data_IF_181255256268
#
_entry.id   IF_181255256268
#
_cell.length_a   1.000
_cell.length_b   1.000
_cell.length_c   1.000
_cell.angle_alpha   90.00
_cell.angle_beta   90.00
_cell.angle_gamma   90.00
#
_symmetry.space_group_name_H-M   'P 1'
#
loop_
_entity.id
_entity.type
_entity.pdbx_description
1 polymer ?
#
# COMPACT_ATOMS: atom_id res chain seq x y z
N UNK A 1 13.51 -0.05 -15.04
CA UNK A 1 12.65 1.35 -14.89
C UNK A 1 11.62 1.60 -16.16
N UNK A 2 12.17 1.53 -17.70
CA UNK A 2 11.09 1.81 -18.61
C UNK A 2 9.86 0.66 -18.95
N UNK A 3 10.17 -0.23 -18.03
CA UNK A 3 9.16 -1.47 -18.41
C UNK A 3 7.49 -1.22 -17.60
N UNK A 4 8.26 -1.19 -16.32
CA UNK A 4 7.70 0.01 -15.15
C UNK A 4 6.53 0.58 -15.47
N UNK A 5 7.14 1.74 -16.15
CA UNK A 5 6.36 2.94 -16.56
C UNK A 5 5.48 2.64 -17.62
N UNK A 6 5.64 1.64 -18.43
CA UNK A 6 5.10 0.91 -20.12
C UNK A 6 3.97 0.25 -19.12
N UNK A 7 4.00 -0.41 -18.18
CA UNK A 7 3.17 -1.13 -17.39
C UNK A 7 2.05 -0.34 -16.67
N UNK A 8 2.20 0.80 -16.48
CA UNK A 8 1.30 2.24 -15.49
C UNK A 8 1.23 2.66 -16.63
N UNK A 9 1.52 2.88 -17.89
CA UNK A 9 0.92 3.76 -18.98
C UNK A 9 -0.01 3.01 -19.78
N UNK A 10 0.07 1.46 -19.67
CA UNK A 10 -1.33 0.64 -20.07
C UNK A 10 -2.16 0.35 -19.25
N UNK A 11 -1.98 0.53 -18.04
CA UNK A 11 -3.27 0.50 -16.59
C UNK A 11 -4.38 1.17 -16.58
N UNK A 12 -5.24 0.93 -16.43
CA UNK A 12 -6.69 1.79 -15.90
C UNK A 12 -6.59 1.95 -14.00
N UNK A 13 -6.14 0.63 -13.68
CA UNK A 13 -6.14 0.91 -12.30
C UNK A 13 -4.69 0.32 -11.78
N UNK A 14 -3.95 1.15 -10.67
CA UNK A 14 -3.00 0.47 -10.17
C UNK A 14 -3.19 0.18 -8.83
N UNK A 15 -2.65 -1.07 -8.04
CA UNK A 15 -3.09 -1.53 -7.06
C UNK A 15 -1.52 -1.65 -6.59
N UNK A 16 -1.33 -1.30 -5.31
CA UNK A 16 -0.30 -1.46 -4.59
C UNK A 16 -0.79 -2.31 -3.44
N UNK A 17 0.17 -3.86 -4.03
CA UNK A 17 -0.15 -4.73 -2.64
C UNK A 17 1.25 -5.24 -2.53
N UNK A 18 1.33 -4.95 -0.59
CA UNK A 18 2.51 -5.67 0.07
C UNK A 18 1.82 -6.29 1.48
N UNK A 19 3.39 -6.40 2.15
CA UNK A 19 2.91 -6.54 3.32
C UNK A 19 3.38 -5.39 4.19
N UNK A 20 2.45 -4.75 5.19
CA UNK A 20 2.92 -3.52 6.53
C UNK A 20 3.86 -3.92 7.24
N UNK A 21 5.12 -3.70 6.85
CA UNK A 21 6.48 -3.75 7.31
C UNK A 21 6.65 -2.01 8.37
N UNK A 22 7.18 -2.67 9.39
CA UNK A 22 7.14 -1.10 9.99
C UNK A 22 6.20 0.03 9.78
N UNK A 23 4.93 -0.25 10.39
CA UNK A 23 3.70 0.61 9.60
C UNK A 23 3.80 1.21 8.21
N UNK A 24 4.24 0.77 7.23
CA UNK A 24 4.62 1.26 5.84
C UNK A 24 4.77 0.42 4.66
N UNK A 25 4.91 0.49 3.22
CA UNK A 25 5.47 -0.55 2.19
C UNK A 25 7.13 -0.93 2.98
N UNK A 26 7.18 -2.02 2.05
CA UNK A 26 8.57 -2.92 2.12
C UNK A 26 9.42 -1.63 1.48
N UNK A 27 10.48 -1.93 2.15
CA UNK A 27 12.03 -0.79 1.36
C UNK A 27 12.14 -1.09 -0.50
N UNK A 28 12.11 -2.31 -0.26
CA UNK A 28 12.17 -2.77 -2.30
C UNK A 28 10.88 -1.62 -3.06
N UNK A 29 9.34 -1.88 -2.67
CA UNK A 29 8.64 -1.49 -2.78
C UNK A 29 8.78 0.67 -2.77
N UNK A 30 9.28 1.15 -2.01
CA UNK A 30 9.71 1.85 -1.65
C UNK A 30 10.56 2.25 -2.64
N UNK A 31 11.63 1.41 -2.62
CA UNK A 31 12.63 2.01 -3.91
C UNK A 31 12.39 1.94 -5.34
N UNK A 32 11.43 0.91 -5.56
CA UNK A 32 10.76 1.29 -7.16
C UNK A 32 9.59 2.41 -6.81
N UNK A 33 9.02 2.99 -5.84
CA UNK A 33 8.17 4.06 -6.07
C UNK A 33 9.31 5.05 -6.41
N UNK A 34 10.35 5.28 -5.49
CA UNK A 34 11.33 6.69 -6.08
C UNK A 34 11.91 6.78 -7.35
N UNK A 35 12.21 5.24 -7.96
CA UNK A 35 12.87 4.78 -9.27
C UNK A 35 11.63 5.33 -10.29
N UNK A 36 10.87 5.09 -10.11
CA UNK A 36 9.55 4.75 -11.02
C UNK A 36 8.62 6.01 -10.94
N UNK A 37 8.14 6.76 -10.05
CA UNK A 37 7.44 8.13 -9.56
C UNK A 37 8.56 9.12 -9.90
N UNK A 38 8.80 9.33 -11.39
CA UNK A 38 9.46 10.42 -11.35
C UNK A 38 9.08 11.59 -11.93
N UNK A 39 9.45 12.63 -11.30
CA UNK A 39 9.12 14.04 -12.34
C UNK A 39 8.93 13.86 -14.00
N UNK A 40 7.75 14.64 -13.64
CA UNK A 40 7.47 14.32 -15.97
C UNK A 40 6.89 13.45 -15.98
N UNK A 41 6.45 12.25 -15.42
CA UNK A 41 5.95 10.62 -15.37
C UNK A 41 4.78 10.78 -14.43
N UNK A 42 4.93 10.66 -13.13
CA UNK A 42 4.17 10.23 -12.37
C UNK A 42 3.13 11.58 -11.97
N UNK A 43 4.51 13.18 -11.50
CA UNK A 43 3.91 14.04 -11.29
C UNK A 43 4.58 15.31 -11.69
N UNK A 44 4.16 16.25 -11.60
CA UNK A 44 4.02 17.84 -12.18
C UNK A 44 3.81 18.28 -13.69
N UNK A 45 3.71 19.12 -14.02
CA UNK A 45 2.90 19.53 -15.06
C UNK A 45 2.70 18.73 -16.71
N UNK A 46 4.03 17.66 -16.43
CA UNK A 46 3.73 16.94 -17.88
C UNK A 46 3.35 15.47 -17.51
N UNK A 47 3.16 15.26 -16.08
CA UNK A 47 2.84 14.19 -15.46
C UNK A 47 1.37 13.12 -15.86
N UNK A 48 1.39 11.81 -16.41
CA UNK A 48 1.09 11.09 -17.34
C UNK A 48 0.00 10.24 -16.66
N UNK A 49 0.31 10.06 -15.69
CA UNK A 49 -0.51 9.05 -14.82
C UNK A 49 -1.97 9.33 -14.19
N UNK A 50 -2.65 10.87 -14.44
CA UNK A 50 -4.09 11.45 -13.48
C UNK A 50 -4.78 10.75 -14.57
N UNK A 51 -6.04 10.61 -13.52
CA UNK A 51 -6.93 10.06 -13.70
C UNK A 51 -6.97 8.67 -13.88
N UNK A 52 -6.29 7.51 -13.78
CA UNK A 52 -5.91 6.47 -13.58
C UNK A 52 -6.66 6.27 -11.70
N UNK A 53 -7.14 4.64 -11.76
CA UNK A 53 -7.69 4.61 -10.33
C UNK A 53 -6.57 3.93 -9.80
N UNK A 54 -6.64 4.39 -8.04
CA UNK A 54 -5.28 3.80 -7.37
C UNK A 54 -6.18 3.01 -6.18
N UNK A 55 -5.54 1.86 -5.86
CA UNK A 55 -6.11 1.01 -4.83
C UNK A 55 -4.77 0.75 -4.05
N UNK A 56 -5.02 0.50 -2.55
CA UNK A 56 -3.67 0.81 -1.98
C UNK A 56 -4.35 -0.86 -0.96
N UNK A 57 -3.77 -2.04 -0.88
CA UNK A 57 -3.91 -3.30 -0.63
C UNK A 57 -3.02 -3.98 0.80
N UNK A 58 -2.77 -4.09 1.47
CA UNK A 58 -1.89 -4.33 2.04
C UNK A 58 -2.39 -5.77 3.39
N UNK A 59 -1.11 -6.27 4.04
CA UNK A 59 -1.33 -7.40 4.83
C UNK A 59 -0.84 -6.77 6.10
N UNK A 60 -1.44 -7.53 7.32
CA UNK A 60 -0.92 -7.09 8.79
C UNK A 60 -0.54 -7.99 9.65
N UNK A 61 0.67 -8.57 9.98
CA UNK A 61 1.17 -9.58 10.70
C UNK A 61 0.20 -9.40 12.36
N UNK A 62 0.26 -8.43 12.96
CA UNK A 62 -0.81 -8.20 14.03
C UNK A 62 -2.39 -8.48 14.05
N UNK A 63 -3.10 -8.68 14.74
CA UNK A 63 -4.59 -8.91 14.57
C UNK A 63 -5.25 -7.38 14.33
N UNK A 64 -6.77 -7.57 13.90
CA UNK A 64 -7.59 -6.41 13.98
C UNK A 64 -7.31 -5.49 15.10
N UNK A 65 -7.07 -6.35 16.42
CA UNK A 65 -7.60 -5.33 17.70
C UNK A 65 -6.38 -4.43 17.85
N UNK A 66 -5.29 -4.66 17.19
CA UNK A 66 -3.45 -3.63 17.53
C UNK A 66 -3.76 -2.68 16.47
N UNK A 67 -5.14 -2.30 16.12
CA UNK A 67 -5.20 -1.10 14.96
C UNK A 67 -6.46 -0.20 15.34
N UNK A 68 -7.23 -0.39 16.40
CA UNK A 68 -8.47 0.21 16.57
C UNK A 68 -8.14 2.25 16.44
N UNK A 69 -6.90 2.12 16.98
CA UNK A 69 -6.80 3.73 17.28
C UNK A 69 -7.35 3.99 18.72
N UNK A 70 -7.30 2.96 19.46
CA UNK A 70 -7.70 3.05 20.80
C UNK A 70 -6.54 3.13 22.14
N UNK A 71 -6.65 3.30 23.42
CA UNK A 71 -5.51 4.06 24.21
C UNK A 71 -4.67 2.53 24.13
N UNK A 72 -4.81 1.23 24.13
CA UNK A 72 -3.68 0.38 24.07
C UNK A 72 -3.95 -0.38 22.71
N UNK A 73 -4.10 0.44 21.91
CA UNK A 73 -3.83 0.22 20.14
C UNK A 73 -2.32 0.57 19.94
N UNK A 74 -1.54 -0.11 19.27
CA UNK A 74 -0.66 0.00 18.52
C UNK A 74 -0.50 1.26 17.30
N UNK A 75 -1.95 1.52 16.31
CA UNK A 75 -2.00 2.46 15.75
C UNK A 75 -3.42 2.89 15.47
N UNK A 76 -3.66 3.94 15.07
CA UNK A 76 -4.71 3.58 14.09
C UNK A 76 -5.05 3.43 12.44
N UNK A 77 -5.21 2.23 11.96
CA UNK A 77 -4.82 2.30 10.38
C UNK A 77 -5.20 2.76 9.59
N UNK A 78 -6.58 3.78 9.92
CA UNK A 78 -7.27 4.69 8.96
C UNK A 78 -6.10 5.45 8.55
N UNK A 79 -5.85 6.13 10.09
CA UNK A 79 -4.46 7.21 9.66
C UNK A 79 -3.43 6.95 9.36
N UNK A 80 -2.87 5.79 9.51
CA UNK A 80 -1.58 5.44 8.74
C UNK A 80 -2.13 5.10 7.25
N UNK A 81 -2.82 4.95 6.83
CA UNK A 81 -3.35 4.86 5.42
C UNK A 81 -3.69 6.46 4.88
N UNK A 82 -3.84 7.14 5.33
CA UNK A 82 -4.10 9.06 4.82
C UNK A 82 -2.50 9.14 4.13
N UNK A 83 -1.38 8.61 4.61
CA UNK A 83 -0.41 8.88 3.78
C UNK A 83 -0.68 8.51 1.86
N UNK A 84 -1.31 7.79 2.12
CA UNK A 84 -1.40 7.23 0.28
C UNK A 84 -1.80 8.42 -0.02
N UNK A 85 -2.86 8.87 0.26
CA UNK A 85 -3.79 9.67 -0.51
C UNK A 85 -3.14 10.75 -0.72
N UNK A 86 -2.13 11.46 0.04
CA UNK A 86 -1.13 12.45 -0.53
C UNK A 86 -0.20 12.03 -1.64
N UNK A 87 0.32 10.70 -1.91
CA UNK A 87 0.73 10.43 -3.53
C UNK A 87 -0.07 10.64 -4.37
N UNK A 88 -1.38 9.83 -3.98
CA UNK A 88 -2.51 10.28 -5.69
C UNK A 88 -2.97 11.43 -5.55
N UNK A 89 -2.79 12.29 -4.21
CA UNK A 89 -2.95 13.92 -5.38
C UNK A 89 -1.65 14.22 -5.74
N UNK A 90 -0.84 14.08 -5.38
CA UNK A 90 0.40 14.40 -6.17
C UNK A 90 0.27 14.39 -7.54
N UNK A 91 0.33 13.13 -7.85
CA UNK A 91 -0.05 11.86 -9.13
C UNK A 91 -1.07 12.27 -9.64
N UNK A 92 -2.57 13.33 -9.15
CA UNK A 92 -3.25 13.28 -9.57
C UNK A 92 -4.08 12.04 -9.95
N UNK A 93 -4.24 10.94 -9.01
CA UNK A 93 -4.50 9.53 -9.44
C UNK A 93 -6.38 9.80 -8.74
N UNK A 94 -7.07 8.64 -9.48
CA UNK A 94 -8.34 8.71 -8.77
C UNK A 94 -8.41 7.86 -7.22
N UNK A 95 -8.26 8.19 -6.63
CA UNK A 95 -7.55 7.40 -4.59
C UNK A 95 -9.03 6.84 -4.31
N UNK A 96 -9.14 5.22 -4.80
CA UNK A 96 -10.25 4.33 -4.02
C UNK A 96 -10.28 4.26 -2.61
N UNK A 97 -8.94 4.20 -2.02
CA UNK A 97 -8.63 4.23 -0.40
C UNK A 97 -7.46 2.86 -0.48
N UNK A 98 -7.85 2.39 0.98
CA UNK A 98 -7.07 1.34 0.91
C UNK A 98 -7.67 0.00 1.76
N UNK A 99 -7.44 -0.98 1.53
CA UNK A 99 -8.04 -2.37 2.14
C UNK A 99 -6.78 -3.57 2.62
N UNK A 100 -7.26 -3.74 3.28
CA UNK A 100 -6.09 -4.65 4.09
C UNK A 100 -6.43 -6.05 4.88
N UNK A 101 -5.64 -7.25 5.34
CA UNK A 101 -6.48 -8.29 5.69
C UNK A 101 -5.11 -8.44 6.96
N UNK A 102 -5.46 -8.42 8.00
CA UNK A 102 -5.10 -8.70 9.63
C UNK A 102 -4.35 -10.00 10.18
N UNK A 103 -3.86 -10.16 10.92
CA UNK A 103 -3.59 -11.27 11.65
C UNK A 103 -2.74 -12.67 10.50
N UNK A 104 -1.89 -11.79 9.59
CA UNK A 104 -1.61 -13.37 8.43
C UNK A 104 -0.06 -13.41 8.63
N UNK A 105 0.57 -12.98 10.24
CA UNK A 105 1.89 -13.78 10.25
C UNK A 105 2.28 -14.86 10.08
N UNK A 106 3.43 -14.90 9.50
CA UNK A 106 4.09 -16.14 9.42
C UNK A 106 4.60 -17.22 10.43
N UNK A 107 4.49 -16.76 11.86
CA UNK A 107 4.58 -16.90 13.07
C UNK A 107 3.51 -17.56 13.64
N UNK A 108 2.67 -17.58 13.32
CA UNK A 108 1.23 -18.35 13.90
C UNK A 108 1.31 -19.48 13.08
N UNK A 109 1.88 -19.50 11.34
CA UNK A 109 1.38 -20.54 10.76
C UNK A 109 2.55 -21.95 11.76
N UNK A 110 2.98 -21.68 12.73
CA UNK A 110 3.91 -23.08 13.38
C UNK A 110 3.44 -23.89 14.58
N UNK A 111 2.16 -23.24 14.97
CA UNK A 111 1.65 -23.88 15.90
C UNK A 111 0.55 -24.62 15.60
N UNK A 112 -0.13 -25.82 16.20
CA UNK A 112 -1.23 -26.26 15.35
C UNK A 112 -2.51 -25.42 15.67
N UNK A 113 -3.00 -24.87 16.80
CA UNK A 113 -4.11 -24.29 16.67
C UNK A 113 -4.03 -22.75 15.33
N UNK A 114 -2.65 -22.66 14.47
CA UNK A 114 -2.68 -21.36 13.60
C UNK A 114 -2.74 -22.39 12.04
N UNK A 115 -2.48 -23.73 11.93
CA UNK A 115 -2.91 -25.06 11.03
C UNK A 115 -4.61 -24.87 11.06
N UNK A 116 -4.90 -25.03 12.15
CA UNK A 116 -6.74 -25.02 11.42
C UNK A 116 -7.33 -23.95 11.69
N UNK A 117 -7.20 -22.77 11.90
CA UNK A 117 -7.68 -21.51 11.43
C UNK A 117 -7.10 -21.01 10.20
N UNK A 118 -6.53 -21.87 9.11
CA UNK A 118 -6.72 -21.63 7.93
C UNK A 118 -8.18 -22.23 7.01
#
# INVERSE_FOLDING_TARGET
MMRYQAALLKADLIVWQFPFYWYTMPALMKKWLDEVFLHGFSHGSKGVLGGKKFLVSFTTGAPAVAYTGEADAIADINRLTELYSATAKLCRLDYQGAMWINGVSYTSRQTPEGIEQQ
#
